data_IF_641832411940
#
_entry.id   IF_641832411940
#
_cell.length_a   1.000
_cell.length_b   1.000
_cell.length_c   1.000
_cell.angle_alpha   90.00
_cell.angle_beta   90.00
_cell.angle_gamma   90.00
#
_symmetry.space_group_name_H-M   'P 1'
#
loop_
_entity.id
_entity.type
_entity.pdbx_description
1 polymer ?
#
# COMPACT_ATOMS: atom_id res chain seq x y z
N UNK A 1 17.87 -6.34 7.78
CA UNK A 1 17.34 -6.09 7.11
C UNK A 1 18.10 -4.32 6.15
N UNK A 2 18.93 -4.01 7.06
CA UNK A 2 20.28 -3.19 6.44
C UNK A 2 21.34 -3.40 5.89
N UNK A 3 21.19 -4.60 5.79
CA UNK A 3 22.67 -5.97 4.67
C UNK A 3 21.93 -5.69 3.35
N UNK A 4 21.05 -4.88 2.94
CA UNK A 4 20.21 -4.97 1.71
C UNK A 4 20.27 -3.32 1.48
N UNK A 5 20.67 -2.64 1.67
CA UNK A 5 20.84 -1.18 1.19
C UNK A 5 21.84 -1.05 0.16
N UNK A 6 21.33 -0.03 -1.16
CA UNK A 6 22.07 0.58 -1.70
C UNK A 6 22.59 1.02 -1.74
N UNK A 7 24.41 1.47 -1.71
CA UNK A 7 24.67 2.81 -1.01
C UNK A 7 24.82 3.35 -2.77
N UNK A 8 24.12 4.53 -3.35
CA UNK A 8 24.69 5.03 -4.06
C UNK A 8 25.82 5.72 -4.45
N UNK A 9 26.99 5.83 -5.79
CA UNK A 9 28.64 5.57 -5.22
C UNK A 9 28.42 7.56 -5.59
N UNK A 10 27.26 8.03 -5.81
CA UNK A 10 27.69 9.47 -6.41
C UNK A 10 27.30 10.36 -5.16
N UNK A 11 27.83 11.06 -4.51
CA UNK A 11 27.73 11.91 -3.62
C UNK A 11 26.95 13.20 -4.36
N UNK A 12 25.65 13.82 -4.18
CA UNK A 12 24.89 15.03 -5.10
C UNK A 12 25.09 16.47 -4.43
N UNK A 13 26.66 17.13 -5.24
CA UNK A 13 26.55 17.98 -4.70
C UNK A 13 26.14 19.40 -5.89
N UNK A 14 25.67 18.65 -6.97
CA UNK A 14 25.16 19.61 -8.02
C UNK A 14 24.14 19.04 -8.98
N UNK A 15 23.56 19.73 -9.78
CA UNK A 15 22.52 19.14 -10.74
C UNK A 15 22.76 18.12 -11.28
N UNK A 16 24.13 17.92 -12.25
CA UNK A 16 24.69 17.11 -12.47
C UNK A 16 24.77 15.65 -11.90
N UNK A 17 25.41 15.96 -10.76
CA UNK A 17 25.76 14.51 -9.56
C UNK A 17 24.49 13.74 -9.67
N UNK A 18 23.32 14.81 -9.54
CA UNK A 18 21.85 14.56 -9.46
C UNK A 18 21.48 13.40 -10.31
N UNK A 19 21.40 14.25 -11.49
CA UNK A 19 21.25 13.38 -12.67
C UNK A 19 21.92 11.76 -13.31
N UNK A 20 23.37 11.90 -12.42
CA UNK A 20 24.28 10.63 -12.50
C UNK A 20 23.50 9.52 -11.17
N UNK A 21 23.38 10.15 -10.08
CA UNK A 21 22.32 9.08 -9.36
C UNK A 21 21.28 8.66 -9.03
N UNK A 22 20.58 9.75 -10.09
CA UNK A 22 18.84 9.17 -10.43
C UNK A 22 19.27 8.31 -11.06
N UNK A 23 20.19 7.89 -12.57
CA UNK A 23 20.31 6.98 -13.00
C UNK A 23 21.01 5.66 -12.45
N UNK A 24 21.68 5.55 -11.48
CA UNK A 24 22.52 4.55 -10.83
C UNK A 24 21.46 4.04 -9.69
N UNK A 25 20.43 4.56 -9.25
CA UNK A 25 19.27 4.20 -8.59
C UNK A 25 18.05 3.39 -9.13
N UNK A 26 18.21 3.86 -10.83
CA UNK A 26 16.83 3.17 -10.98
C UNK A 26 18.15 1.60 -11.47
N UNK A 27 19.04 1.94 -12.04
CA UNK A 27 19.61 0.73 -12.80
C UNK A 27 19.84 -0.35 -11.61
N UNK A 28 20.24 0.14 -10.06
CA UNK A 28 20.22 -0.91 -8.90
C UNK A 28 18.61 -1.23 -8.67
N UNK A 29 17.46 -0.87 -9.65
CA UNK A 29 16.04 -1.22 -9.10
C UNK A 29 15.76 -0.20 -7.56
N UNK A 30 16.54 0.25 -6.99
CA UNK A 30 16.34 1.34 -5.87
C UNK A 30 14.25 1.54 -6.07
N UNK A 31 14.01 1.09 -5.42
CA UNK A 31 12.09 1.63 -4.95
C UNK A 31 12.19 2.27 -3.44
N UNK A 32 12.90 2.64 -2.82
CA UNK A 32 12.82 3.47 -1.34
C UNK A 32 14.16 4.02 -1.73
N UNK A 33 13.99 5.82 -1.39
CA UNK A 33 15.40 6.59 -0.95
C UNK A 33 15.59 6.73 0.37
N UNK A 34 16.59 6.93 1.16
CA UNK A 34 17.00 7.85 1.64
C UNK A 34 18.00 9.02 1.73
N UNK A 35 17.67 10.26 1.92
CA UNK A 35 18.35 11.08 1.45
C UNK A 35 19.32 11.74 2.80
N UNK A 36 20.48 11.51 2.87
CA UNK A 36 21.30 11.20 4.30
C UNK A 36 21.91 12.90 3.98
N UNK A 37 21.83 13.39 4.70
CA UNK A 37 22.52 15.07 4.81
C UNK A 37 24.08 14.81 5.92
N UNK A 38 24.61 14.31 4.97
CA UNK A 38 26.27 14.42 5.90
C UNK A 38 26.74 16.10 6.36
N UNK A 39 26.15 17.24 5.81
CA UNK A 39 26.77 18.14 5.91
C UNK A 39 25.26 19.41 5.82
N UNK A 40 25.14 20.52 5.44
CA UNK A 40 24.16 21.81 5.00
C UNK A 40 23.85 21.03 3.93
N UNK A 41 24.51 20.68 2.53
CA UNK A 41 23.65 19.95 1.16
C UNK A 41 22.67 21.32 0.80
N UNK A 42 23.41 20.97 -0.89
CA UNK A 42 22.48 21.89 -1.68
C UNK A 42 21.40 21.58 -1.75
N UNK A 43 20.51 22.12 -0.89
CA UNK A 43 18.96 22.18 -1.15
C UNK A 43 18.15 21.95 -2.59
N UNK A 44 18.39 22.03 -3.43
CA UNK A 44 17.94 22.46 -4.51
C UNK A 44 18.22 21.11 -5.29
N UNK A 45 19.64 20.50 -5.09
CA UNK A 45 19.93 19.22 -5.60
C UNK A 45 19.21 18.26 -4.83
N UNK A 46 19.08 17.97 -3.55
CA UNK A 46 18.60 16.67 -3.40
C UNK A 46 17.18 16.82 -2.78
N UNK A 47 16.38 18.07 -2.99
CA UNK A 47 15.34 17.53 -3.44
C UNK A 47 14.82 17.29 -4.55
N UNK A 48 15.61 17.98 -5.87
CA UNK A 48 15.59 17.78 -6.90
C UNK A 48 15.38 15.93 -7.18
N UNK A 49 16.15 15.31 -6.51
CA UNK A 49 16.76 14.23 -6.45
C UNK A 49 15.42 13.53 -5.98
N UNK A 50 15.09 14.22 -4.86
CA UNK A 50 13.86 13.05 -4.27
C UNK A 50 12.58 13.29 -5.32
N UNK A 51 12.27 14.16 -6.05
CA UNK A 51 11.47 14.80 -7.15
C UNK A 51 11.54 13.68 -8.23
N UNK A 52 12.70 13.60 -8.91
CA UNK A 52 12.93 12.42 -10.28
C UNK A 52 13.23 11.06 -9.71
N UNK A 53 13.28 11.00 -8.47
CA UNK A 53 12.98 9.46 -8.15
C UNK A 53 11.62 8.96 -8.01
N UNK A 54 10.62 9.64 -7.24
CA UNK A 54 9.39 9.68 -7.55
C UNK A 54 8.65 8.49 -7.29
N UNK A 55 9.52 7.95 -5.90
CA UNK A 55 9.24 6.83 -5.33
C UNK A 55 9.05 7.51 -3.47
N UNK A 56 8.98 6.55 -2.59
CA UNK A 56 9.07 6.68 -0.81
C UNK A 56 10.32 7.42 -1.10
N UNK A 57 10.90 8.50 -0.08
CA UNK A 57 12.04 8.98 0.17
C UNK A 57 11.75 9.43 1.41
N UNK A 58 12.96 9.54 2.37
CA UNK A 58 12.84 9.61 3.94
C UNK A 58 14.00 10.70 3.54
N UNK A 59 14.06 12.10 4.86
CA UNK A 59 15.36 12.77 4.83
C UNK A 59 16.05 12.63 6.25
N UNK A 60 17.58 12.44 6.28
CA UNK A 60 18.12 12.19 7.76
C UNK A 60 19.13 13.05 7.65
N UNK A 61 19.91 13.69 9.09
CA UNK A 61 20.61 14.42 8.63
C UNK A 61 21.39 13.81 9.84
N UNK A 62 23.07 14.11 9.85
CA UNK A 62 24.21 13.90 10.66
C UNK A 62 23.93 14.66 11.98
N UNK A 63 24.07 14.15 13.43
CA UNK A 63 23.93 15.18 14.68
C UNK A 63 25.87 15.95 14.13
N UNK A 64 26.11 17.00 14.67
CA UNK A 64 27.32 17.22 15.04
C UNK A 64 27.37 17.19 16.84
N UNK A 65 28.84 16.71 16.95
CA UNK A 65 29.37 16.82 18.40
C UNK A 65 29.18 17.81 19.34
N UNK A 66 30.11 18.56 18.45
CA UNK A 66 30.47 20.23 19.30
C UNK A 66 30.82 20.90 18.11
N UNK A 67 30.54 22.44 18.66
CA UNK A 67 30.51 23.97 17.41
C UNK A 67 32.20 23.88 16.52
N UNK A 68 33.19 22.66 17.07
CA UNK A 68 34.36 22.58 16.28
C UNK A 68 34.23 22.29 14.91
N UNK A 69 33.42 21.44 14.78
CA UNK A 69 33.11 20.47 13.23
C UNK A 69 32.02 21.64 12.43
N UNK A 70 31.61 22.72 12.82
CA UNK A 70 31.21 23.66 12.25
C UNK A 70 32.39 24.34 11.85
N UNK A 71 33.84 24.76 12.20
CA UNK A 71 34.67 26.03 11.70
C UNK A 71 34.98 25.13 10.46
N UNK A 72 35.81 23.72 10.86
CA UNK A 72 36.81 23.32 9.71
C UNK A 72 35.97 22.08 8.73
N UNK A 73 34.97 21.59 8.90
CA UNK A 73 34.57 20.71 8.64
C UNK A 73 33.14 21.34 8.03
N UNK A 74 32.69 22.64 8.10
CA UNK A 74 31.31 23.10 8.09
C UNK A 74 30.06 22.19 7.70
N UNK A 75 29.72 21.28 9.30
CA UNK A 75 29.01 20.60 9.31
C UNK A 75 27.54 21.24 9.13
N UNK A 76 26.62 21.74 9.89
CA UNK A 76 25.69 22.49 9.84
C UNK A 76 24.57 21.62 8.99
N UNK A 77 24.54 20.18 9.17
CA UNK A 77 23.50 19.45 8.78
C UNK A 77 22.20 19.84 9.53
N UNK A 78 21.87 19.76 9.99
CA UNK A 78 20.60 20.49 10.91
C UNK A 78 19.73 21.78 10.10
N UNK A 79 20.72 22.46 9.67
CA UNK A 79 20.56 23.60 9.39
C UNK A 79 19.91 23.37 7.65
N UNK A 80 20.70 22.75 7.24
CA UNK A 80 20.51 22.12 5.71
C UNK A 80 19.47 21.21 5.94
N UNK A 81 19.03 20.60 6.58
CA UNK A 81 17.77 19.49 7.16
C UNK A 81 16.09 20.82 7.09
N UNK A 82 16.55 21.62 8.06
CA UNK A 82 15.28 22.96 7.79
C UNK A 82 14.96 23.23 6.19
N UNK A 83 16.04 23.68 5.76
CA UNK A 83 16.00 24.18 4.12
C UNK A 83 15.43 23.07 2.88
N UNK A 84 16.30 21.64 3.14
CA UNK A 84 15.49 20.82 2.54
C UNK A 84 13.98 20.21 2.73
N UNK A 85 13.30 20.52 4.15
CA UNK A 85 12.40 20.33 4.27
C UNK A 85 11.24 21.50 3.79
N UNK A 86 11.61 22.61 3.75
CA UNK A 86 11.04 23.98 2.97
C UNK A 86 10.80 23.82 1.77
N UNK A 87 12.23 23.54 1.29
CA UNK A 87 12.15 22.71 -0.39
C UNK A 87 11.53 22.11 -1.24
N UNK A 88 11.60 20.78 -0.08
CA UNK A 88 10.46 20.14 -0.41
C UNK A 88 9.05 20.25 -0.26
N UNK A 89 8.57 21.01 0.67
CA UNK A 89 7.44 21.60 0.61
C UNK A 89 6.83 22.62 -0.58
N UNK A 90 7.81 23.25 -1.32
CA UNK A 90 8.01 24.32 -2.62
C UNK A 90 8.21 23.26 -3.82
N UNK A 91 8.51 22.01 -3.69
CA UNK A 91 8.15 21.48 -5.15
C UNK A 91 7.17 20.17 -5.13
N UNK A 92 6.18 20.13 -3.64
CA UNK A 92 5.30 19.59 -3.79
C UNK A 92 6.17 17.87 -3.46
N UNK A 93 6.62 17.68 -2.80
CA UNK A 93 7.64 16.77 -2.58
C UNK A 93 6.54 16.17 -1.35
N UNK A 94 6.32 14.78 -1.05
CA UNK A 94 6.04 14.38 0.15
C UNK A 94 6.88 13.26 0.52
N UNK A 95 7.62 13.80 1.46
CA UNK A 95 8.79 12.83 2.42
C UNK A 95 8.42 12.46 3.42
N UNK A 96 9.38 11.27 3.97
CA UNK A 96 9.29 10.82 5.50
C UNK A 96 10.11 11.69 6.39
N UNK A 97 9.91 12.59 6.88
CA UNK A 97 10.81 13.21 7.96
C UNK A 97 10.38 12.65 9.24
N UNK A 98 11.39 11.81 9.92
CA UNK A 98 11.44 11.34 11.62
C UNK A 98 10.70 12.82 12.37
N UNK A 99 10.38 12.14 13.67
CA UNK A 99 10.01 13.62 14.48
C UNK A 99 11.27 14.47 14.93
N UNK A 100 12.30 13.46 15.14
CA UNK A 100 13.70 14.37 15.02
C UNK A 100 14.44 13.94 14.00
N UNK A 101 14.84 14.51 12.33
CA UNK A 101 15.45 13.80 11.86
C UNK A 101 16.89 13.83 11.52
N UNK A 102 17.42 14.28 13.10
CA UNK A 102 19.07 14.22 12.85
C UNK A 102 19.33 13.66 14.07
N UNK A 103 20.63 13.21 13.68
CA UNK A 103 21.38 11.69 14.37
C UNK A 103 22.46 11.29 14.11
N UNK A 104 23.09 10.59 16.00
CA UNK A 104 24.39 9.81 15.07
C UNK A 104 24.32 8.65 14.08
N UNK A 105 25.04 7.69 13.56
CA UNK A 105 25.05 7.04 12.94
C UNK A 105 23.69 5.51 13.06
N UNK A 106 24.21 5.59 14.68
CA UNK A 106 23.38 4.44 15.14
C UNK A 106 21.64 5.10 14.94
N UNK A 107 21.44 6.25 15.32
CA UNK A 107 19.82 6.55 15.25
C UNK A 107 19.54 6.89 13.70
N UNK A 108 20.04 7.47 13.03
CA UNK A 108 20.07 7.01 12.10
C UNK A 108 19.73 5.65 11.30
N UNK A 109 20.06 4.63 11.91
CA UNK A 109 19.95 3.81 11.19
C UNK A 109 18.80 2.90 11.94
N UNK A 110 18.17 3.20 13.21
CA UNK A 110 16.87 3.32 14.00
C UNK A 110 15.75 3.89 12.87
N UNK A 111 15.91 4.83 12.39
CA UNK A 111 15.20 5.83 11.84
C UNK A 111 14.56 5.43 10.08
N UNK A 112 15.78 4.83 9.32
CA UNK A 112 15.89 4.05 8.55
C UNK A 112 14.89 2.93 8.54
N UNK A 113 15.12 1.95 9.63
CA UNK A 113 14.55 0.95 10.06
C UNK A 113 12.63 1.08 10.31
N UNK A 114 12.42 2.33 11.08
CA UNK A 114 11.03 2.30 10.79
C UNK A 114 10.16 3.41 9.41
N UNK A 115 11.78 3.56 9.09
CA UNK A 115 10.73 4.44 7.49
C UNK A 115 10.17 3.00 6.17
N UNK A 116 11.33 1.65 6.49
CA UNK A 116 10.99 0.84 5.87
C UNK A 116 9.33 0.32 5.62
N UNK A 117 8.83 -0.25 6.98
CA UNK A 117 6.95 -0.16 6.70
C UNK A 117 6.78 0.34 6.42
N UNK A 118 6.43 2.04 6.54
CA UNK A 118 5.79 3.09 5.65
C UNK A 118 6.26 2.76 4.01
N UNK A 119 7.70 2.92 3.90
CA UNK A 119 8.39 2.72 2.58
C UNK A 119 6.90 1.57 1.97
N UNK A 120 7.41 0.73 2.23
CA UNK A 120 6.75 -0.29 1.73
C UNK A 120 5.18 -0.60 1.92
N UNK A 121 4.21 0.25 2.89
CA UNK A 121 2.93 0.64 2.92
C UNK A 121 2.49 1.80 1.71
N UNK A 122 2.91 2.79 1.46
CA UNK A 122 3.03 3.27 -0.06
C UNK A 122 3.19 2.94 -1.28
N UNK A 123 4.46 2.02 -1.26
CA UNK A 123 4.33 1.24 -2.43
C UNK A 123 3.60 0.03 -2.88
N UNK A 124 3.20 -0.77 -1.86
CA UNK A 124 1.87 -1.40 -1.80
C UNK A 124 0.30 -0.39 -2.42
N UNK A 125 0.06 0.68 -1.33
CA UNK A 125 -1.00 1.02 -1.70
C UNK A 125 -1.20 1.67 -3.18
N UNK A 126 0.07 2.16 -3.61
CA UNK A 126 0.30 2.21 -5.29
C UNK A 126 0.04 1.55 -6.29
N UNK A 127 0.31 -0.22 -5.88
CA UNK A 127 -0.10 -1.55 -6.71
C UNK A 127 -1.30 -2.16 -6.13
N UNK A 128 -2.21 -1.21 -5.64
CA UNK A 128 -3.75 -1.60 -5.28
C UNK A 128 -4.55 -1.55 -6.16
N UNK A 129 -5.66 -2.45 -6.22
CA UNK A 129 -6.97 -2.06 -7.03
C UNK A 129 -8.53 -2.31 -5.76
N UNK A 130 -8.96 -1.68 -5.62
CA UNK A 130 -10.14 -1.84 -4.86
C UNK A 130 -11.10 -2.40 -5.83
N UNK A 131 -12.01 -3.39 -5.39
CA UNK A 131 -13.20 -3.39 -6.48
C UNK A 131 -14.10 -3.86 -5.75
N UNK A 132 -15.78 -2.92 -6.03
CA UNK A 132 -16.69 -2.52 -4.99
C UNK A 132 -17.69 -3.52 -5.90
N UNK A 133 -18.58 -3.76 -5.23
CA UNK A 133 -19.71 -4.46 -5.86
C UNK A 133 -20.69 -4.11 -5.20
N UNK A 134 -21.47 -2.77 -5.80
CA UNK A 134 -22.19 -1.73 -5.06
C UNK A 134 -23.86 -1.33 -5.29
N UNK A 135 -24.73 -0.57 -5.32
CA UNK A 135 -24.40 0.30 -4.19
C UNK A 135 -24.07 0.53 -2.85
N UNK A 136 -23.69 1.18 -2.10
CA UNK A 136 -23.68 1.41 -0.75
C UNK A 136 -24.71 0.79 0.07
N UNK A 137 -24.91 -0.25 1.14
CA UNK A 137 -26.39 -0.29 1.82
C UNK A 137 -27.17 1.37 2.39
N UNK A 138 -28.15 1.43 2.18
CA UNK A 138 -29.01 2.48 3.01
C UNK A 138 -28.44 2.52 4.31
N UNK A 139 -28.37 3.84 4.45
CA UNK A 139 -27.94 4.05 6.44
C UNK A 139 -26.69 3.73 6.69
N UNK A 140 -26.00 3.24 6.24
CA UNK A 140 -24.65 3.27 6.16
C UNK A 140 -23.55 4.10 5.78
N UNK A 141 -24.23 5.17 5.94
CA UNK A 141 -23.18 6.31 6.13
C UNK A 141 -21.69 6.82 6.16
N UNK A 142 -21.08 5.94 7.39
CA UNK A 142 -20.21 5.83 7.41
C UNK A 142 -19.04 5.12 6.37
N UNK A 143 -19.55 4.33 6.22
CA UNK A 143 -19.04 3.78 4.80
C UNK A 143 -18.91 4.70 3.48
N UNK A 144 -18.98 6.13 3.71
CA UNK A 144 -19.44 6.99 2.55
C UNK A 144 -18.27 7.99 2.31
N UNK A 145 -17.07 7.37 2.99
CA UNK A 145 -15.65 8.25 2.74
C UNK A 145 -15.80 8.51 1.27
N UNK A 146 -14.56 9.61 0.78
CA UNK A 146 -14.17 10.21 -0.60
C UNK A 146 -13.18 9.28 -0.99
N UNK A 147 -13.50 8.85 -2.12
CA UNK A 147 -12.42 7.74 -2.78
C UNK A 147 -11.59 8.37 -3.13
N UNK A 148 -11.54 9.60 -3.90
CA UNK A 148 -10.32 10.62 -4.84
C UNK A 148 -8.72 10.47 -4.10
N UNK A 149 -9.12 11.03 -3.18
CA UNK A 149 -7.56 10.59 -2.24
C UNK A 149 -7.37 8.92 -2.33
N UNK A 150 -7.82 7.90 -2.64
CA UNK A 150 -6.91 6.96 -2.71
C UNK A 150 -6.30 6.98 -4.31
N UNK A 151 -6.81 7.85 -5.45
CA UNK A 151 -5.94 8.05 -6.16
C UNK A 151 -4.88 8.90 -6.31
N UNK A 152 -4.83 9.67 -5.43
CA UNK A 152 -3.69 10.53 -5.26
C UNK A 152 -2.38 9.44 -4.52
N UNK A 153 -2.68 8.44 -4.04
CA UNK A 153 -1.70 7.55 -3.45
C UNK A 153 -1.37 6.60 -4.81
N UNK A 154 -2.63 6.52 -5.83
CA UNK A 154 -2.00 5.58 -6.77
C UNK A 154 -3.01 4.34 -6.09
N UNK A 155 -3.44 3.74 -5.40
CA UNK A 155 -4.97 2.75 -5.77
C UNK A 155 -5.92 3.00 -6.60
N UNK A 156 -6.44 2.57 -7.39
CA UNK A 156 -7.39 2.08 -8.40
C UNK A 156 -8.65 1.51 -7.94
N UNK A 157 -9.56 2.15 -8.65
CA UNK A 157 -10.99 1.65 -7.57
C UNK A 157 -12.06 1.48 -8.79
N UNK A 158 -12.30 0.12 -9.01
CA UNK A 158 -13.40 -0.13 -9.55
C UNK A 158 -14.77 -0.33 -9.10
N UNK A 159 -15.51 0.00 -9.95
CA UNK A 159 -17.30 0.14 -9.57
C UNK A 159 -18.49 -0.46 -9.73
N UNK A 160 -18.24 -1.70 -9.22
CA UNK A 160 -19.47 -2.80 -9.98
C UNK A 160 -20.94 -2.90 -9.22
N UNK A 161 -22.15 -2.98 -10.35
CA UNK A 161 -22.79 -3.70 -9.50
C UNK A 161 -23.26 -5.03 -8.98
N UNK A 162 -23.79 -5.25 -7.55
CA UNK A 162 -24.54 -6.18 -7.01
C UNK A 162 -25.32 -7.43 -7.91
N UNK A 163 -25.48 -6.75 -9.47
CA UNK A 163 -25.89 -7.85 -10.67
C UNK A 163 -25.05 -8.43 -11.12
N UNK A 164 -23.76 -7.24 -11.60
CA UNK A 164 -22.20 -7.87 -12.21
C UNK A 164 -22.37 -9.14 -11.48
N UNK A 165 -22.10 -9.05 -10.12
CA UNK A 165 -21.46 -10.14 -8.94
C UNK A 165 -22.24 -11.31 -9.05
N UNK A 166 -23.82 -11.25 -9.07
CA UNK A 166 -24.82 -12.24 -9.35
C UNK A 166 -24.59 -13.08 -10.69
N UNK A 167 -24.41 -12.09 -11.54
CA UNK A 167 -23.92 -12.80 -12.76
C UNK A 167 -23.17 -13.79 -13.20
N UNK A 168 -21.87 -13.24 -12.66
CA UNK A 168 -20.62 -13.96 -12.60
C UNK A 168 -20.63 -15.06 -11.53
N UNK A 169 -21.42 -14.84 -10.33
CA UNK A 169 -21.95 -15.81 -9.52
C UNK A 169 -22.56 -17.36 -10.13
N UNK A 170 -23.49 -16.79 -11.16
CA UNK A 170 -24.28 -17.74 -11.87
C UNK A 170 -23.52 -18.77 -12.53
N UNK A 171 -22.61 -17.83 -13.51
CA UNK A 171 -22.02 -18.22 -14.59
C UNK A 171 -20.90 -19.39 -14.30
N UNK A 172 -20.52 -19.12 -12.65
CA UNK A 172 -19.39 -20.13 -12.24
C UNK A 172 -20.66 -21.41 -11.36
N UNK A 173 -22.03 -21.86 -11.85
CA UNK A 173 -22.75 -23.03 -11.73
C UNK A 173 -21.98 -24.15 -12.06
N UNK A 174 -21.65 -24.83 -11.67
CA UNK A 174 -21.41 -26.22 -11.73
C UNK A 174 -19.80 -26.59 -12.17
N UNK A 175 -19.23 -25.35 -11.42
CA UNK A 175 -17.19 -25.58 -11.87
C UNK A 175 -16.86 -26.55 -11.04
N UNK A 176 -15.79 -27.20 -11.70
CA UNK A 176 -15.66 -28.46 -11.64
C UNK A 176 -14.71 -27.72 -9.82
N UNK A 177 -13.91 -27.12 -9.99
CA UNK A 177 -13.11 -26.78 -8.65
C UNK A 177 -14.21 -26.43 -7.30
N UNK A 178 -15.51 -26.33 -7.53
CA UNK A 178 -17.06 -26.09 -6.30
C UNK A 178 -15.98 -27.60 -5.41
N UNK A 179 -16.86 -28.63 -5.36
CA UNK A 179 -16.13 -29.63 -4.84
C UNK A 179 -15.33 -29.51 -3.64
N UNK A 180 -13.79 -29.69 -4.48
CA UNK A 180 -12.38 -29.25 -3.59
C UNK A 180 -12.62 -28.18 -2.41
N UNK A 181 -12.98 -27.04 -3.57
CA UNK A 181 -13.07 -25.57 -2.63
C UNK A 181 -14.08 -25.98 -1.27
N UNK A 182 -15.28 -26.62 -1.23
CA UNK A 182 -16.39 -26.88 -0.22
C UNK A 182 -15.82 -27.77 0.16
N UNK A 183 -14.95 -28.62 0.20
CA UNK A 183 -14.20 -29.94 1.11
C UNK A 183 -13.36 -29.14 2.01
N UNK A 184 -12.43 -28.02 1.22
CA UNK A 184 -11.16 -27.03 2.17
C UNK A 184 -12.04 -26.59 3.37
N UNK A 185 -12.94 -26.12 3.13
CA UNK A 185 -14.14 -25.44 4.03
C UNK A 185 -14.51 -26.52 5.06
N UNK A 186 -15.07 -26.99 4.71
CA UNK A 186 -15.62 -28.56 5.63
C UNK A 186 -14.81 -29.15 6.69
N UNK A 187 -13.24 -29.09 5.88
CA UNK A 187 -11.72 -29.14 6.86
C UNK A 187 -12.03 -27.97 8.02
N UNK A 188 -12.08 -27.00 7.22
CA UNK A 188 -11.12 -25.62 8.30
C UNK A 188 -12.77 -25.56 9.43
N UNK A 189 -13.90 -25.92 9.19
CA UNK A 189 -14.86 -25.41 10.19
C UNK A 189 -15.33 -26.43 10.73
N UNK A 190 -14.84 -27.88 10.50
CA UNK A 190 -14.61 -29.14 11.40
C UNK A 190 -16.17 -29.18 12.03
N UNK A 191 -16.12 -29.17 13.62
CA UNK A 191 -17.36 -29.19 14.48
C UNK A 191 -18.32 -28.14 14.41
N UNK A 192 -17.71 -27.19 14.37
CA UNK A 192 -18.19 -25.72 13.95
C UNK A 192 -19.08 -25.56 12.61
N UNK A 193 -19.38 -26.45 12.02
CA UNK A 193 -20.26 -26.00 10.89
C UNK A 193 -21.29 -26.87 11.12
N UNK A 194 -22.18 -25.86 11.20
CA UNK A 194 -23.94 -25.94 11.21
C UNK A 194 -24.48 -26.07 10.05
N UNK A 195 -23.99 -25.67 9.19
CA UNK A 195 -25.02 -25.77 7.88
C UNK A 195 -23.84 -26.16 6.67
N UNK A 196 -23.74 -27.59 6.65
CA UNK A 196 -22.84 -28.21 5.56
C UNK A 196 -23.18 -28.36 4.09
N UNK A 197 -24.66 -28.18 4.20
CA UNK A 197 -25.44 -27.76 2.93
C UNK A 197 -25.19 -27.12 1.96
N UNK A 198 -24.87 -26.12 2.90
CA UNK A 198 -24.33 -24.29 1.68
C UNK A 198 -23.05 -24.30 0.98
N UNK A 199 -22.17 -25.22 1.48
CA UNK A 199 -20.51 -25.16 1.53
C UNK A 199 -20.52 -25.07 -0.04
N UNK A 200 -21.19 -25.43 -0.68
CA UNK A 200 -21.10 -25.98 -2.22
C UNK A 200 -21.29 -24.11 -2.60
N UNK A 201 -22.50 -23.37 -2.60
CA UNK A 201 -22.94 -21.91 -2.61
C UNK A 201 -21.69 -21.25 -2.53
N UNK A 202 -21.29 -21.51 -1.13
CA UNK A 202 -20.13 -20.59 -0.49
C UNK A 202 -18.13 -20.73 -1.47
N UNK A 203 -17.89 -21.69 -1.53
CA UNK A 203 -17.39 -22.36 -2.68
C UNK A 203 -17.23 -21.59 -3.86
N UNK A 204 -18.36 -21.52 -4.48
CA UNK A 204 -18.65 -21.21 -5.59
C UNK A 204 -18.70 -19.38 -5.69
N UNK A 205 -19.12 -18.96 -4.74
CA UNK A 205 -18.80 -17.53 -4.26
C UNK A 205 -17.24 -17.32 -4.21
N UNK A 206 -16.53 -17.79 -3.71
CA UNK A 206 -15.03 -17.93 -3.23
C UNK A 206 -14.37 -18.06 -5.00
N UNK A 207 -14.50 -18.93 -6.00
CA UNK A 207 -14.47 -19.15 -6.64
C UNK A 207 -14.74 -17.77 -7.81
N UNK A 208 -15.50 -17.63 -7.60
CA UNK A 208 -16.21 -16.50 -8.43
C UNK A 208 -15.40 -15.11 -8.28
N UNK A 209 -15.40 -14.56 -6.69
CA UNK A 209 -14.48 -13.41 -6.59
C UNK A 209 -13.09 -13.59 -6.95
N UNK A 210 -12.46 -14.76 -6.91
CA UNK A 210 -10.97 -15.05 -6.80
C UNK A 210 -10.47 -14.84 -8.28
N UNK A 211 -11.53 -15.27 -9.63
CA UNK A 211 -11.69 -15.18 -11.11
C UNK A 211 -11.73 -13.33 -11.20
N UNK A 212 -12.62 -12.83 -10.51
CA UNK A 212 -12.45 -11.56 -11.17
C UNK A 212 -11.49 -10.75 -10.87
N UNK A 213 -11.36 -11.29 -9.33
CA UNK A 213 -9.78 -10.57 -9.16
C UNK A 213 -8.53 -10.63 -10.18
N UNK A 214 -8.43 -11.81 -10.48
CA UNK A 214 -7.97 -11.94 -12.03
C UNK A 214 -7.63 -11.90 -12.91
N UNK A 215 -8.98 -11.72 -13.47
CA UNK A 215 -9.76 -11.00 -14.89
C UNK A 215 -9.88 -9.25 -14.80
N UNK A 216 -9.51 -8.92 -13.50
CA UNK A 216 -9.65 -7.37 -13.44
C UNK A 216 -8.55 -6.79 -12.91
N UNK A 217 -7.92 -7.34 -12.50
CA UNK A 217 -6.23 -6.63 -11.42
C UNK A 217 -5.25 -5.78 -12.64
N UNK A 218 -5.57 -6.03 -14.00
CA UNK A 218 -4.93 -5.85 -14.94
C UNK A 218 -3.20 -5.46 -14.47
N UNK A 219 -2.37 -4.25 -14.21
CA UNK A 219 -0.95 -4.50 -13.92
C UNK A 219 -1.15 -4.56 -12.44
N UNK A 220 -2.13 -4.20 -11.33
CA UNK A 220 -2.03 -4.40 -10.18
C UNK A 220 -2.02 -5.73 -9.41
N UNK A 221 -0.81 -5.80 -8.25
CA UNK A 221 0.03 -7.03 -7.50
C UNK A 221 -1.20 -7.33 -6.86
N UNK A 222 -1.93 -6.60 -5.88
CA UNK A 222 -2.97 -6.26 -4.82
C UNK A 222 -4.29 -6.43 -5.05
N UNK A 223 -5.43 -6.80 -5.18
CA UNK A 223 -6.59 -6.96 -4.57
C UNK A 223 -7.06 -7.03 -3.69
N UNK A 224 -8.14 -6.35 -3.37
CA UNK A 224 -9.23 -6.08 -2.05
C UNK A 224 -10.73 -5.93 -2.28
N UNK A 225 -11.29 -6.37 -1.94
CA UNK A 225 -13.02 -6.32 -2.35
C UNK A 225 -13.98 -5.25 -1.07
N UNK A 226 -14.52 -4.58 -1.67
CA UNK A 226 -15.66 -4.11 -0.95
C UNK A 226 -17.24 -4.26 -1.29
N UNK A 227 -17.36 -5.06 -0.78
CA UNK A 227 -19.18 -6.07 -1.00
C UNK A 227 -20.01 -5.08 0.06
N UNK A 228 -21.41 -6.01 -0.48
CA UNK A 228 -22.79 -5.78 0.76
C UNK A 228 -23.45 -7.17 0.54
N UNK A 229 -24.01 -7.62 1.38
CA UNK A 229 -24.74 -8.67 2.02
C UNK A 229 -25.87 -7.94 2.05
N UNK A 230 -25.97 -7.04 2.14
CA UNK A 230 -27.81 -6.46 3.45
C UNK A 230 -28.34 -5.93 2.26
N UNK A 231 -29.49 -5.35 1.57
CA UNK A 231 -30.82 -6.41 2.38
C UNK A 231 -30.94 -7.38 1.44
N UNK A 232 -30.26 -7.03 0.20
CA UNK A 232 -31.04 -7.65 -0.67
C UNK A 232 -30.01 -9.44 -1.18
N UNK A 233 -28.64 -9.95 -0.62
CA UNK A 233 -28.04 -11.08 -0.97
C UNK A 233 -28.49 -12.22 -0.63
N UNK A 234 -29.08 -12.34 0.66
CA UNK A 234 -29.88 -13.57 1.19
C UNK A 234 -30.35 -13.84 0.28
N UNK A 235 -31.83 -13.10 -0.35
CA UNK A 235 -32.87 -13.45 -0.73
C UNK A 235 -31.74 -14.13 -2.61
N UNK A 236 -31.17 -13.30 -2.56
CA UNK A 236 -30.81 -13.54 -4.37
C UNK A 236 -29.95 -14.92 -4.41
N UNK A 237 -28.67 -14.60 -3.36
CA UNK A 237 -27.90 -15.56 -3.69
C UNK A 237 -28.26 -17.02 -2.32
N UNK A 238 -29.00 -16.82 -1.85
CA UNK A 238 -29.42 -18.15 -0.62
C UNK A 238 -28.84 -18.29 0.29
N UNK A 239 -27.36 -17.04 0.64
CA UNK A 239 -26.66 -17.64 1.97
C UNK A 239 -26.20 -15.78 2.58
N UNK A 240 -25.13 -15.75 2.98
CA UNK A 240 -24.64 -15.26 3.64
C UNK A 240 -23.19 -14.83 3.63
N UNK A 241 -22.37 -14.29 2.91
CA UNK A 241 -20.91 -14.01 2.24
C UNK A 241 -19.71 -14.05 3.39
N UNK A 242 -20.23 -13.44 4.56
CA UNK A 242 -19.46 -13.61 5.90
C UNK A 242 -18.20 -14.23 6.08
N UNK A 243 -18.49 -15.87 5.94
CA UNK A 243 -17.49 -16.52 6.23
C UNK A 243 -16.78 -16.51 4.49
N UNK A 244 -16.78 -16.10 3.91
CA UNK A 244 -16.04 -16.61 2.51
C UNK A 244 -15.14 -14.78 2.79
N UNK A 245 -15.86 -13.67 2.97
CA UNK A 245 -15.08 -12.56 2.82
C UNK A 245 -13.70 -12.69 4.50
N UNK A 246 -14.46 -13.44 5.52
CA UNK A 246 -13.46 -13.47 6.35
C UNK A 246 -12.62 -14.40 5.75
N UNK A 247 -12.46 -15.82 5.56
CA UNK A 247 -11.81 -16.72 4.90
C UNK A 247 -10.53 -15.90 3.25
N UNK A 248 -10.95 -15.04 2.74
CA UNK A 248 -10.47 -14.32 1.86
C UNK A 248 -9.48 -13.51 2.21
N UNK A 249 -9.77 -12.56 3.13
CA UNK A 249 -8.85 -11.67 4.22
C UNK A 249 -7.97 -12.46 5.10
N UNK A 250 -8.10 -13.44 5.50
CA UNK A 250 -7.26 -14.54 6.33
C UNK A 250 -6.37 -15.20 5.09
N UNK A 251 -6.32 -14.89 4.02
CA UNK A 251 -5.40 -15.46 2.86
C UNK A 251 -4.63 -14.13 2.13
N UNK A 252 -5.07 -12.84 2.70
CA UNK A 252 -4.21 -11.66 1.95
C UNK A 252 -5.12 -10.98 1.31
N UNK A 253 -6.54 -11.42 1.11
CA UNK A 253 -7.20 -10.90 -0.08
C UNK A 253 -8.28 -9.79 0.61
N UNK A 254 -8.09 -9.01 1.74
CA UNK A 254 -9.17 -8.30 1.99
C UNK A 254 -10.59 -8.06 1.25
N UNK A 255 -11.74 -8.54 2.56
CA UNK A 255 -12.90 -7.87 1.80
C UNK A 255 -13.92 -7.64 2.73
N UNK A 256 -14.05 -5.90 3.11
CA UNK A 256 -14.92 -5.70 3.75
C UNK A 256 -16.13 -5.11 3.03
N UNK A 257 -17.03 -5.60 4.28
CA UNK A 257 -18.56 -5.29 4.25
C UNK A 257 -19.16 -3.65 3.52
N UNK A 258 -19.94 -3.62 3.17
CA UNK A 258 -21.12 -2.18 2.91
C UNK A 258 -20.49 -1.18 1.74
N UNK A 259 -19.63 -2.27 1.34
CA UNK A 259 -19.16 -0.95 0.22
C UNK A 259 -18.10 -0.32 0.81
N UNK A 260 -17.83 -0.60 2.27
CA UNK A 260 -16.81 0.48 2.99
C UNK A 260 -15.24 0.05 2.56
N UNK A 261 -14.99 0.87 1.03
CA UNK A 261 -13.57 1.01 0.03
C UNK A 261 -12.32 1.29 0.87
N UNK A 262 -12.76 2.31 2.20
CA UNK A 262 -11.48 2.63 3.13
C UNK A 262 -11.39 1.79 4.17
N UNK A 263 -12.35 1.06 4.40
CA UNK A 263 -12.45 -0.66 5.54
C UNK A 263 -11.24 -1.68 4.62
N UNK A 264 -11.78 -1.87 3.15
CA UNK A 264 -11.06 -2.83 2.80
C UNK A 264 -9.56 -1.80 2.17
N UNK A 265 -9.46 -0.89 2.66
CA UNK A 265 -7.94 -0.59 2.17
C UNK A 265 -6.96 -0.80 3.52
N UNK A 266 -8.05 -0.93 4.43
CA UNK A 266 -7.55 -0.52 6.31
C UNK A 266 -7.09 -1.93 6.44
N UNK A 267 -7.81 -2.85 5.93
CA UNK A 267 -7.43 -4.24 6.43
C UNK A 267 -6.23 -5.05 5.55
#
# INVERSE_FOLDING_TARGET
PLEQIFRCPTVSENENDMVKAVSELKAAGVNALVVYLGNFGPETVETLLAKKFGLPVMFAAAAEESGKDLIDGRGDAFCGMLNASYNLGLRGVKAYIPEYPVGTPDKVAEMIEGFIPVARAVLGLSKLKVISFGPRPQDFLACNAPIARLYDIGAEIEENSELDLYAAFNAHAGDARIEKVAAEMAAELGQGNKMPGILPKLAQYEITLLDWAEEHKGEREYVVFANKCWPSFQTQFGFVPCYVNSRLTGRGIPVSCEVDIWGAVSE
#
